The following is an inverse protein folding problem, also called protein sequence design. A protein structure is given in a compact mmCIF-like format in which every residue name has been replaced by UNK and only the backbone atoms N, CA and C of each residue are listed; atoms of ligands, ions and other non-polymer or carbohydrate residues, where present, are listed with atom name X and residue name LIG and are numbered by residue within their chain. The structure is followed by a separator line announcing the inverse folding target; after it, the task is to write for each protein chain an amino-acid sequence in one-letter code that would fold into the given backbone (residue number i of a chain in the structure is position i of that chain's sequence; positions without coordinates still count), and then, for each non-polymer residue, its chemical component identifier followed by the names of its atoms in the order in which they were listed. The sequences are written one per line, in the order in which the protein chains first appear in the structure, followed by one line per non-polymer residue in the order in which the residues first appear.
data_IF_115317881581
#
_entry.id   IF_115317881581
#
_cell.length_a   1.000
_cell.length_b   1.000
_cell.length_c   1.000
_cell.angle_alpha   90.00
_cell.angle_beta   90.00
_cell.angle_gamma   90.00
#
_symmetry.space_group_name_H-M   'P 1'
#
loop_
_entity.id
_entity.type
_entity.pdbx_description
1 polymer ?
#
# COMPACT_ATOMS: atom_id res chain seq x y z
N UNK A 1 -21.08 4.52 39.00
CA UNK A 1 -19.58 3.40 38.97
C UNK A 1 -18.77 4.80 38.05
N UNK A 2 -17.91 4.88 38.79
CA UNK A 2 -16.68 6.25 38.42
C UNK A 2 -16.69 5.64 37.08
N UNK A 3 -16.52 7.04 36.03
CA UNK A 3 -15.94 6.42 34.66
C UNK A 3 -14.22 7.00 35.11
N UNK A 4 -13.90 5.50 34.90
CA UNK A 4 -12.11 5.47 35.12
C UNK A 4 -11.51 6.06 34.00
N UNK A 5 -11.60 7.38 33.89
CA UNK A 5 -10.92 8.02 32.61
C UNK A 5 -9.48 7.96 32.66
N UNK A 6 -9.21 6.94 32.07
CA UNK A 6 -7.66 6.24 31.82
C UNK A 6 -6.40 7.67 31.63
N UNK A 7 -5.37 7.09 32.34
CA UNK A 7 -4.32 8.67 31.98
C UNK A 7 -4.13 8.65 30.72
N UNK A 8 -3.90 9.74 30.05
CA UNK A 8 -3.62 10.16 28.71
C UNK A 8 -1.59 9.58 28.37
N UNK A 9 -1.24 9.51 27.25
CA UNK A 9 -0.23 9.16 27.04
C UNK A 9 0.41 10.80 26.82
N UNK A 10 1.53 10.73 26.95
CA UNK A 10 2.12 12.49 26.63
C UNK A 10 2.74 11.71 25.67
N UNK A 11 3.03 12.70 24.32
CA UNK A 11 3.48 12.37 23.05
C UNK A 11 4.07 13.64 23.03
N UNK A 12 5.91 13.78 22.44
CA UNK A 12 6.49 14.83 22.47
C UNK A 12 7.10 15.10 21.53
N UNK A 13 7.73 15.90 20.50
CA UNK A 13 8.66 15.86 19.61
C UNK A 13 9.10 17.28 19.09
N UNK A 14 9.65 17.13 17.89
CA UNK A 14 10.51 18.44 17.35
C UNK A 14 10.37 19.26 16.40
N UNK A 15 8.50 19.46 16.45
CA UNK A 15 7.91 20.05 16.01
C UNK A 15 7.56 21.30 16.54
N UNK A 16 7.42 22.58 15.55
CA UNK A 16 7.54 23.81 15.72
C UNK A 16 6.09 24.43 16.67
N UNK A 17 5.85 25.31 17.38
CA UNK A 17 4.04 25.29 18.06
C UNK A 17 2.95 25.77 16.79
N UNK A 18 3.85 26.66 15.83
CA UNK A 18 2.81 26.65 14.84
C UNK A 18 2.31 25.70 14.00
N UNK A 19 2.54 24.21 14.27
CA UNK A 19 2.20 23.11 13.45
C UNK A 19 1.28 22.34 14.64
N UNK A 20 1.37 22.93 15.60
CA UNK A 20 0.44 22.12 17.10
C UNK A 20 -1.04 21.57 16.25
N UNK A 21 -1.86 22.36 15.43
CA UNK A 21 -3.04 22.10 14.58
C UNK A 21 -2.68 20.80 13.84
N UNK A 22 -1.97 20.94 12.48
CA UNK A 22 -1.42 19.97 11.50
C UNK A 22 -1.35 18.87 12.33
N UNK A 23 -0.11 18.62 13.66
CA UNK A 23 0.48 17.81 13.99
C UNK A 23 -0.70 16.88 14.65
N UNK A 24 -1.65 17.61 15.79
CA UNK A 24 -2.82 16.52 16.37
C UNK A 24 -3.98 16.16 15.56
N UNK A 25 -3.80 16.34 14.09
CA UNK A 25 -4.69 15.68 13.16
C UNK A 25 -3.54 14.44 12.99
N UNK A 26 -2.46 14.42 12.44
CA UNK A 26 -1.33 13.36 12.30
C UNK A 26 -1.51 12.41 13.09
N UNK A 27 -1.02 12.93 14.24
CA UNK A 27 -1.01 12.61 15.38
C UNK A 27 -2.10 11.06 15.66
N UNK A 28 -3.74 11.84 15.18
CA UNK A 28 -4.46 11.38 15.89
C UNK A 28 -4.78 9.61 14.60
N UNK A 29 -4.24 10.45 13.35
CA UNK A 29 -4.55 9.20 12.31
C UNK A 29 -3.30 8.24 12.43
N UNK A 30 -2.14 8.68 13.27
CA UNK A 30 -1.49 7.62 13.38
C UNK A 30 -1.49 6.78 14.68
N UNK A 31 -1.69 7.03 15.81
CA UNK A 31 -2.34 6.14 16.86
C UNK A 31 -3.82 5.38 16.45
N UNK A 32 -4.71 5.99 15.76
CA UNK A 32 -5.47 4.92 15.11
C UNK A 32 -5.13 3.55 14.34
N UNK A 33 -3.87 3.60 13.51
CA UNK A 33 -3.93 2.67 12.73
C UNK A 33 -2.89 1.73 13.49
N UNK A 34 -3.83 0.96 13.49
CA UNK A 34 -3.09 -0.48 14.08
C UNK A 34 -1.56 -1.13 14.06
N UNK A 35 -1.62 -1.22 12.93
CA UNK A 35 -0.28 -1.64 12.16
C UNK A 35 0.83 -0.30 12.47
N UNK A 36 0.84 0.59 11.96
CA UNK A 36 1.42 1.75 12.28
C UNK A 36 2.00 2.28 13.77
N UNK A 37 1.00 2.23 14.90
CA UNK A 37 1.19 2.33 16.07
C UNK A 37 1.32 1.47 17.29
N UNK A 38 0.55 0.12 16.67
CA UNK A 38 -0.26 -0.37 18.32
C UNK A 38 -1.23 -0.50 18.42
N UNK A 39 -2.27 1.06 18.10
CA UNK A 39 -2.86 1.81 18.50
C UNK A 39 -4.62 1.24 18.43
N UNK A 40 -5.21 2.27 18.22
CA UNK A 40 -6.94 2.35 17.95
C UNK A 40 -7.59 3.36 18.32
N UNK A 41 -8.74 3.31 18.81
CA UNK A 41 -9.61 4.43 18.74
C UNK A 41 -9.35 5.58 19.45
N UNK A 42 -8.34 6.82 19.26
CA UNK A 42 -8.19 7.82 20.33
C UNK A 42 -8.75 9.23 19.90
N UNK A 43 -8.47 10.10 21.17
CA UNK A 43 -8.44 11.45 20.92
C UNK A 43 -7.45 12.17 21.16
N UNK A 44 -7.09 12.95 20.53
CA UNK A 44 -5.59 13.50 20.51
C UNK A 44 -5.82 15.61 20.76
N UNK A 45 -5.13 15.99 22.10
CA UNK A 45 -5.27 17.60 22.55
C UNK A 45 -3.94 17.77 22.75
N UNK A 46 -3.81 18.75 21.68
CA UNK A 46 -2.43 19.25 21.79
C UNK A 46 -2.32 20.19 22.77
N UNK A 47 -1.03 20.51 23.38
CA UNK A 47 -0.89 21.54 24.13
C UNK A 47 -0.49 23.22 23.71
N UNK A 48 -1.18 24.20 24.16
CA UNK A 48 -0.62 25.47 23.67
C UNK A 48 0.27 25.76 23.86
N UNK A 49 0.84 26.68 22.89
CA UNK A 49 3.00 26.60 22.76
C UNK A 49 3.86 26.11 23.15
N UNK A 50 3.77 24.36 23.09
CA UNK A 50 4.48 23.73 23.46
C UNK A 50 4.60 22.14 22.59
N UNK A 51 5.56 22.29 21.95
CA UNK A 51 5.33 20.33 20.85
C UNK A 51 4.99 19.13 21.56
N UNK A 52 4.12 19.48 22.28
CA UNK A 52 3.78 18.28 22.88
C UNK A 52 2.27 17.90 22.96
N UNK A 53 1.41 16.79 22.95
CA UNK A 53 0.31 16.37 22.85
C UNK A 53 -0.03 15.20 23.80
N UNK A 54 -1.33 15.24 24.35
CA UNK A 54 -1.96 14.28 25.32
C UNK A 54 -2.93 13.29 24.28
N UNK A 55 -3.12 12.04 24.25
CA UNK A 55 -3.44 11.13 23.77
C UNK A 55 -4.15 9.90 24.48
N UNK A 56 -5.19 10.43 24.38
CA UNK A 56 -6.56 9.39 24.97
C UNK A 56 -7.23 8.03 24.44
N UNK A 57 -6.90 7.18 25.00
CA UNK A 57 -7.18 5.85 24.37
C UNK A 57 -8.39 4.90 25.51
N UNK A 58 -9.24 4.68 24.24
CA UNK A 58 -10.48 4.20 24.76
C UNK A 58 -10.10 2.71 25.65
N UNK A 59 -9.29 2.68 25.56
CA UNK A 59 -8.57 0.88 26.25
C UNK A 59 -7.18 1.13 26.53
N UNK A 60 -7.20 0.57 27.84
CA UNK A 60 -6.01 0.23 28.32
C UNK A 60 -5.10 -0.77 27.74
N UNK A 61 -5.69 -1.94 27.42
CA UNK A 61 -4.87 -2.50 26.70
C UNK A 61 -4.27 -1.84 25.19
N UNK A 62 -5.05 -1.01 24.85
CA UNK A 62 -4.35 -0.51 23.49
C UNK A 62 -3.63 0.33 23.95
N UNK A 63 -3.31 1.54 24.84
CA UNK A 63 -2.48 2.45 25.70
C UNK A 63 -1.52 1.49 26.04
N UNK A 64 -1.37 0.33 26.50
CA UNK A 64 0.00 -0.13 26.54
C UNK A 64 0.72 -0.61 25.36
N UNK A 65 0.12 -1.49 24.66
CA UNK A 65 0.43 -1.94 23.46
C UNK A 65 1.56 -0.79 22.72
N UNK A 66 0.46 0.44 22.49
CA UNK A 66 1.35 1.76 22.09
C UNK A 66 2.58 2.03 22.67
N UNK A 67 2.78 2.31 24.23
CA UNK A 67 3.87 2.52 24.84
C UNK A 67 4.84 1.41 24.87
N UNK A 68 4.58 0.03 24.81
CA UNK A 68 5.48 -1.01 24.66
C UNK A 68 6.21 -1.21 23.39
N UNK A 69 5.37 -0.30 22.18
CA UNK A 69 6.62 -0.10 20.92
C UNK A 69 7.49 1.05 21.22
N UNK A 70 8.32 0.76 20.77
CA UNK A 70 9.93 1.62 20.91
C UNK A 70 9.85 2.81 20.18
N UNK A 71 9.57 2.81 18.62
CA UNK A 71 9.76 3.49 17.75
C UNK A 71 8.91 3.99 17.00
N UNK A 72 8.16 5.24 17.81
CA UNK A 72 7.12 5.90 16.91
C UNK A 72 7.78 7.16 15.68
N UNK A 73 7.70 7.07 14.35
CA UNK A 73 8.26 8.11 13.24
C UNK A 73 6.57 8.46 12.55
N UNK A 74 7.10 9.81 12.68
CA UNK A 74 5.39 10.39 11.58
C UNK A 74 6.11 11.81 11.09
N UNK A 75 5.75 11.68 9.30
CA UNK A 75 6.25 12.62 8.77
C UNK A 75 5.61 13.92 8.91
N UNK A 76 5.96 15.11 8.78
CA UNK A 76 5.31 16.28 8.85
C UNK A 76 6.39 17.24 7.96
N UNK A 77 5.78 17.78 7.02
CA UNK A 77 6.47 18.69 5.49
C UNK A 77 7.45 17.73 5.10
N UNK A 78 7.83 16.66 4.88
CA UNK A 78 8.72 15.58 4.17
C UNK A 78 9.89 15.60 5.25
N UNK A 79 9.91 15.63 6.75
CA UNK A 79 10.51 15.65 7.84
C UNK A 79 9.79 14.08 8.38
N UNK A 80 11.11 13.19 8.40
CA UNK A 80 10.52 12.21 10.20
C UNK A 80 11.06 12.94 11.15
N UNK A 81 9.79 12.56 11.56
CA UNK A 81 10.39 13.21 13.68
C UNK A 81 9.56 11.47 14.21
N UNK A 82 11.09 11.73 14.91
CA UNK A 82 10.69 10.96 16.33
C UNK A 82 10.25 11.17 17.54
N UNK A 83 9.11 10.38 17.66
CA UNK A 83 8.08 11.09 19.20
C UNK A 83 8.85 10.18 20.58
N UNK A 84 8.82 10.61 21.12
CA UNK A 84 9.07 10.65 22.67
C UNK A 84 7.38 10.27 23.43
N UNK A 85 7.20 8.91 23.48
CA UNK A 85 5.90 8.98 24.56
C UNK A 85 6.49 8.57 26.05
N UNK A 86 5.38 9.33 27.04
CA UNK A 86 5.68 8.95 28.56
C UNK A 86 3.79 8.81 28.84
N UNK A 87 4.08 7.78 29.89
CA UNK A 87 2.43 7.92 30.75
C UNK A 87 2.78 8.73 32.01
N UNK A 88 1.24 9.42 31.49
CA UNK A 88 1.02 10.51 32.67
C UNK A 88 1.34 10.31 33.88
N UNK A 89 1.37 8.71 34.73
CA UNK A 89 1.76 7.98 35.81
C UNK A 89 2.36 9.40 36.38
N UNK A 90 2.67 10.22 37.14
CA UNK A 90 3.65 10.65 38.24
C UNK A 90 4.93 9.82 38.75
N UNK A 91 5.82 9.32 38.25
CA UNK A 91 6.86 8.76 38.41
C UNK A 91 7.47 9.56 39.87
N UNK A 92 7.23 8.84 40.89
CA UNK A 92 8.53 9.24 42.16
C UNK A 92 9.46 8.38 41.88
N UNK A 93 10.71 9.14 41.69
CA UNK A 93 11.73 8.07 42.10
C UNK A 93 12.27 7.56 43.21
N UNK A 94 12.37 6.15 43.49
CA UNK A 94 12.66 5.56 44.33
C UNK A 94 13.41 4.60 43.89
N UNK A 95 14.71 4.75 43.77
CA UNK A 95 15.64 3.97 43.69
C UNK A 95 15.52 2.97 44.79
N UNK A 96 15.79 1.62 44.09
CA UNK A 96 16.32 0.31 44.92
C UNK A 96 16.72 -0.40 44.13
N UNK A 97 18.01 -0.85 44.38
CA UNK A 97 18.93 -1.51 43.65
C UNK A 97 18.64 -2.98 44.14
N UNK A 98 18.96 -3.60 43.29
CA UNK A 98 18.82 -5.08 43.77
C UNK A 98 19.08 -6.05 42.70
N UNK A 99 20.44 -5.80 42.92
CA UNK A 99 21.67 -6.92 41.45
C UNK A 99 20.86 -8.68 41.26
N UNK A 100 20.68 -9.14 40.81
CA UNK A 100 20.83 -10.59 40.28
C UNK A 100 20.90 -11.09 38.83
N UNK A 101 21.44 -11.28 38.04
CA UNK A 101 21.49 -11.94 36.70
C UNK A 101 22.62 -13.33 37.25
N UNK A 102 22.74 -14.12 36.69
CA UNK A 102 22.00 -14.88 35.48
C UNK A 102 21.69 -15.76 35.71
N UNK A 103 20.22 -16.49 34.20
CA UNK A 103 20.60 -17.90 33.80
C UNK A 103 19.32 -17.53 32.75
N UNK A 104 20.06 -17.82 31.48
CA UNK A 104 19.43 -18.10 30.37
C UNK A 104 19.02 -19.64 30.25
N UNK A 105 18.12 -19.93 29.36
CA UNK A 105 19.06 -21.06 28.66
C UNK A 105 17.47 -20.64 26.89
N UNK A 106 18.59 -20.98 25.89
CA UNK A 106 18.38 -21.27 24.42
C UNK A 106 17.23 -22.18 24.28
N UNK A 107 16.19 -21.51 23.56
CA UNK A 107 15.58 -22.57 22.48
C UNK A 107 15.54 -22.44 20.95
N UNK A 108 16.03 -22.66 20.64
CA UNK A 108 15.93 -23.29 18.76
C UNK A 108 14.92 -23.80 18.14
N UNK A 109 14.28 -23.26 17.38
CA UNK A 109 13.53 -24.18 16.27
C UNK A 109 13.33 -25.16 15.94
N UNK A 110 12.39 -26.12 15.83
CA UNK A 110 12.09 -27.27 14.86
C UNK A 110 10.81 -27.49 14.16
N UNK A 111 11.07 -28.21 13.13
CA UNK A 111 9.68 -28.12 11.98
C UNK A 111 8.96 -29.00 11.88
N UNK A 112 7.79 -28.70 11.07
CA UNK A 112 7.23 -29.44 9.72
C UNK A 112 6.64 -30.21 10.36
N UNK A 113 5.20 -30.93 9.75
CA UNK A 113 4.92 -31.20 8.59
C UNK A 113 3.62 -30.49 7.77
N UNK A 114 4.30 -30.45 6.44
CA UNK A 114 3.24 -31.04 4.98
C UNK A 114 2.01 -30.86 4.94
N UNK A 115 1.79 -29.82 3.84
CA UNK A 115 0.97 -30.18 3.03
C UNK A 115 -0.46 -31.10 3.09
N UNK A 116 -1.65 -30.45 2.40
CA UNK A 116 -2.29 -30.61 1.33
C UNK A 116 -3.47 -29.35 1.06
N UNK A 117 -3.74 -28.26 0.62
CA UNK A 117 -4.65 -27.98 -0.68
C UNK A 117 -3.55 -27.64 -1.73
N UNK A 118 -4.52 -28.79 -2.49
CA UNK A 118 -4.26 -28.32 -3.94
C UNK A 118 -6.02 -27.66 -3.99
N UNK A 119 -5.44 -26.86 -5.47
CA UNK A 119 -6.14 -26.61 -6.60
C UNK A 119 -7.44 -25.39 -6.10
N UNK A 120 -6.73 -24.51 -7.07
CA UNK A 120 -7.65 -23.57 -7.94
C UNK A 120 -8.09 -22.03 -7.81
N UNK A 121 -6.93 -21.38 -7.47
CA UNK A 121 -6.74 -20.14 -8.10
C UNK A 121 -6.73 -19.82 -9.48
N UNK A 122 -7.55 -19.78 -9.63
CA UNK A 122 -8.50 -19.12 -11.18
C UNK A 122 -7.73 -17.82 -10.86
N UNK A 123 -6.84 -17.14 -11.34
CA UNK A 123 -6.15 -15.92 -11.53
C UNK A 123 -7.12 -15.56 -12.52
N UNK A 124 -7.76 -14.43 -12.19
CA UNK A 124 -9.07 -13.77 -13.15
C UNK A 124 -7.78 -13.03 -13.85
N UNK A 125 -6.72 -13.09 -14.43
CA UNK A 125 -6.07 -12.34 -15.31
C UNK A 125 -6.47 -12.76 -16.70
N UNK A 126 -7.27 -11.09 -17.16
CA UNK A 126 -7.09 -11.21 -18.63
C UNK A 126 -6.36 -11.45 -19.11
N UNK A 127 -6.32 -12.67 -20.20
CA UNK A 127 -5.55 -13.11 -21.27
C UNK A 127 -5.07 -12.08 -22.42
N UNK A 128 -3.88 -11.25 -21.60
CA UNK A 128 -3.53 -9.92 -22.25
C UNK A 128 -2.06 -10.00 -22.78
N UNK A 129 -1.61 -9.19 -23.61
CA UNK A 129 -0.12 -9.45 -24.09
C UNK A 129 0.03 -7.58 -24.17
N UNK A 130 0.67 -7.13 -23.85
CA UNK A 130 1.20 -6.08 -24.41
C UNK A 130 2.68 -6.60 -25.13
N UNK A 131 2.57 -5.15 -25.75
CA UNK A 131 2.91 -4.96 -27.43
C UNK A 131 3.74 -3.83 -27.05
N UNK A 132 4.76 -3.67 -27.18
CA UNK A 132 5.75 -2.40 -26.50
C UNK A 132 6.77 -1.87 -27.73
N UNK A 133 7.38 -0.64 -27.54
CA UNK A 133 7.79 0.17 -28.04
C UNK A 133 7.13 0.66 -29.87
N UNK A 134 5.85 0.37 -29.60
CA UNK A 134 4.55 1.12 -30.50
C UNK A 134 5.08 2.55 -31.28
N UNK A 135 5.79 2.49 -32.12
CA UNK A 135 5.69 3.73 -33.04
C UNK A 135 4.64 4.88 -33.54
N UNK A 136 4.20 5.77 -33.50
CA UNK A 136 3.22 6.53 -33.91
C UNK A 136 3.56 6.57 -35.56
N UNK A 137 4.15 5.91 -36.02
CA UNK A 137 3.95 5.47 -37.55
C UNK A 137 3.30 3.96 -37.60
N UNK A 138 3.31 3.33 -36.40
CA UNK A 138 2.60 2.27 -36.84
C UNK A 138 0.70 2.69 -36.40
N UNK A 139 0.17 1.75 -37.93
CA UNK A 139 -1.21 2.02 -37.92
C UNK A 139 -1.63 0.96 -37.09
N UNK A 140 -2.89 1.28 -36.39
CA UNK A 140 -3.66 0.40 -35.89
C UNK A 140 -4.25 -0.78 -36.54
N UNK A 141 -4.13 -0.69 -37.74
CA UNK A 141 -4.58 -1.80 -38.92
C UNK A 141 -3.45 -2.95 -39.17
N UNK A 142 -2.60 -2.06 -39.32
CA UNK A 142 -0.92 -2.52 -39.20
C UNK A 142 -0.69 -3.69 -37.80
N UNK A 143 -0.52 -3.30 -36.19
CA UNK A 143 -0.45 -3.65 -35.36
C UNK A 143 -1.89 -5.11 -35.74
N UNK A 144 -3.28 -4.81 -35.88
CA UNK A 144 -3.98 -5.96 -36.01
C UNK A 144 -3.28 -7.42 -37.01
N UNK A 145 -3.20 -6.84 -38.08
CA UNK A 145 -2.42 -7.50 -39.19
C UNK A 145 -1.49 -8.43 -38.32
N UNK A 146 -0.50 -7.77 -37.67
CA UNK A 146 0.76 -8.34 -36.84
C UNK A 146 0.07 -9.59 -35.95
N UNK A 147 -0.66 -8.68 -35.11
CA UNK A 147 -1.39 -9.60 -34.27
C UNK A 147 -2.28 -11.52 -34.70
N UNK A 148 -2.92 -11.00 -35.79
CA UNK A 148 -3.47 -12.13 -36.59
C UNK A 148 -2.86 -12.91 -36.96
N UNK A 149 -1.78 -12.61 -37.84
CA UNK A 149 -0.58 -13.18 -38.51
C UNK A 149 0.25 -14.13 -37.65
N UNK A 150 0.88 -13.75 -35.87
CA UNK A 150 1.63 -14.03 -35.48
C UNK A 150 0.70 -15.26 -34.39
N UNK A 151 -0.75 -14.90 -34.21
CA UNK A 151 -1.76 -16.15 -33.42
C UNK A 151 -2.14 -16.48 -33.98
N UNK A 152 -2.65 -16.93 -35.61
CA UNK A 152 -3.31 -17.47 -36.61
C UNK A 152 -4.91 -17.16 -36.13
N UNK A 153 -5.53 -16.13 -35.48
CA UNK A 153 -6.41 -15.64 -35.02
C UNK A 153 -7.10 -14.78 -35.97
N UNK A 154 -8.15 -14.55 -36.12
CA UNK A 154 -9.18 -13.36 -36.28
C UNK A 154 -9.05 -12.21 -35.66
N UNK A 155 -10.16 -11.15 -36.09
CA UNK A 155 -9.82 -9.64 -35.59
C UNK A 155 -11.09 -9.96 -34.01
N UNK A 156 -11.87 -10.92 -34.55
CA UNK A 156 -13.21 -11.22 -33.23
C UNK A 156 -12.71 -12.22 -32.02
N UNK A 157 -11.57 -12.70 -32.30
CA UNK A 157 -10.96 -13.93 -30.88
C UNK A 157 -9.75 -12.61 -30.17
N UNK A 158 -9.79 -11.40 -30.58
CA UNK A 158 -9.23 -10.47 -29.43
C UNK A 158 -9.62 -9.27 -29.96
N UNK A 159 -8.90 -8.37 -29.31
CA UNK A 159 -9.24 -6.85 -29.13
C UNK A 159 -7.97 -6.15 -28.72
N UNK A 160 -7.84 -5.06 -29.23
CA UNK A 160 -6.83 -4.28 -29.35
C UNK A 160 -6.99 -2.21 -29.40
N UNK A 161 -6.17 -1.86 -27.93
CA UNK A 161 -6.21 -0.87 -27.59
C UNK A 161 -4.93 -0.26 -27.60
N UNK A 162 -4.61 0.97 -27.71
CA UNK A 162 -3.19 1.14 -27.71
C UNK A 162 -2.89 2.53 -27.21
N UNK A 163 -2.14 2.80 -26.30
CA UNK A 163 -1.47 3.99 -25.33
C UNK A 163 -0.57 4.98 -25.94
N UNK A 164 -0.94 5.44 -26.82
CA UNK A 164 -0.02 6.01 -27.25
C UNK A 164 1.07 7.43 -26.36
N UNK A 165 0.68 7.80 -25.37
CA UNK A 165 1.38 8.15 -24.37
C UNK A 165 2.40 7.59 -23.83
N UNK A 166 2.65 6.23 -23.66
CA UNK A 166 2.99 5.17 -22.94
C UNK A 166 3.61 4.56 -23.60
N UNK A 167 3.71 4.65 -25.78
CA UNK A 167 3.75 3.85 -26.40
C UNK A 167 3.81 2.23 -26.76
N UNK A 168 2.66 2.31 -26.05
CA UNK A 168 2.19 0.42 -25.78
C UNK A 168 0.89 0.40 -26.61
N UNK A 169 0.83 -1.08 -26.96
CA UNK A 169 -0.88 -1.61 -26.87
C UNK A 169 -0.97 -2.93 -26.01
N UNK A 170 -2.42 -3.01 -25.66
CA UNK A 170 -2.78 -3.94 -25.38
C UNK A 170 -3.30 -5.11 -26.12
N UNK A 171 -3.04 -6.58 -26.27
CA UNK A 171 -3.98 -6.90 -26.98
C UNK A 171 -4.60 -7.96 -25.72
N UNK A 172 -6.12 -8.01 -25.67
CA UNK A 172 -6.76 -8.86 -25.05
C UNK A 172 -6.91 -10.35 -26.16
N UNK A 173 -6.89 -11.18 -25.50
CA UNK A 173 -7.68 -12.34 -26.61
C UNK A 173 -8.99 -12.62 -25.68
N UNK A 174 -9.63 -13.27 -26.32
CA UNK A 174 -10.82 -13.91 -25.71
C UNK A 174 -10.81 -15.37 -24.88
N UNK A 175 -8.98 -16.12 -25.72
CA UNK A 175 -8.73 -17.68 -24.76
C UNK A 175 -7.08 -17.64 -23.87
N UNK A 176 -7.03 -17.60 -22.30
CA UNK A 176 -5.32 -17.81 -22.02
C UNK A 176 -4.60 -18.46 -22.64
N UNK A 177 -5.12 -19.60 -23.89
CA UNK A 177 -4.16 -20.48 -24.34
C UNK A 177 -3.30 -19.47 -24.96
N UNK A 178 -4.08 -18.75 -25.97
CA UNK A 178 -3.60 -17.88 -27.13
C UNK A 178 -2.63 -17.42 -26.50
N UNK A 179 -2.22 -16.28 -25.55
CA UNK A 179 -1.42 -15.59 -24.77
C UNK A 179 -0.15 -16.19 -24.67
N UNK A 180 0.19 -17.70 -24.12
CA UNK A 180 0.63 -18.41 -23.99
C UNK A 180 1.92 -19.13 -25.62
N UNK A 181 0.97 -19.20 -26.67
CA UNK A 181 1.63 -19.17 -27.89
C UNK A 181 2.08 -17.90 -28.86
N UNK A 182 1.08 -17.18 -28.27
CA UNK A 182 1.53 -15.61 -29.17
C UNK A 182 2.94 -15.22 -28.67
N UNK A 183 3.30 -15.26 -27.46
CA UNK A 183 4.18 -14.13 -27.11
C UNK A 183 5.96 -15.59 -27.64
N UNK A 184 5.80 -16.51 -27.75
CA UNK A 184 7.09 -17.02 -28.05
C UNK A 184 7.34 -16.97 -29.87
N UNK A 185 6.07 -17.19 -30.75
CA UNK A 185 5.83 -16.63 -31.71
C UNK A 185 6.30 -15.73 -32.28
N UNK A 186 5.68 -13.97 -31.63
CA UNK A 186 6.19 -12.97 -31.34
C UNK A 186 7.59 -12.95 -31.50
N UNK A 187 8.25 -13.49 -30.51
CA UNK A 187 9.60 -12.62 -30.92
C UNK A 187 10.66 -13.78 -31.54
N UNK A 188 9.89 -14.16 -32.68
CA UNK A 188 10.48 -14.95 -33.59
C UNK A 188 10.29 -14.19 -34.82
N UNK A 189 9.03 -13.36 -35.12
CA UNK A 189 8.28 -12.76 -36.05
C UNK A 189 9.34 -11.53 -36.50
N UNK A 190 9.32 -11.75 -38.00
CA UNK A 190 10.58 -10.65 -38.74
C UNK A 190 9.89 -9.19 -39.03
N UNK A 191 8.82 -9.13 -39.18
CA UNK A 191 7.84 -7.97 -39.02
C UNK A 191 8.10 -7.29 -37.46
N UNK A 192 7.93 -7.95 -36.64
CA UNK A 192 8.23 -7.45 -35.62
C UNK A 192 9.74 -7.05 -34.84
N UNK A 193 10.18 -7.62 -35.37
CA UNK A 193 11.71 -7.20 -35.00
C UNK A 193 12.12 -5.97 -35.80
N UNK A 194 11.82 -5.60 -37.38
CA UNK A 194 11.89 -5.10 -38.35
C UNK A 194 11.52 -3.55 -37.66
N UNK A 195 9.83 -3.39 -36.75
CA UNK A 195 9.39 -2.45 -36.38
C UNK A 195 9.91 -2.08 -34.91
N UNK A 196 10.77 -3.21 -34.21
CA UNK A 196 11.64 -2.91 -32.55
C UNK A 196 10.81 -3.40 -31.45
N UNK A 197 9.37 -4.15 -31.99
CA UNK A 197 8.25 -4.15 -31.25
C UNK A 197 8.63 -5.54 -30.01
N UNK A 198 7.95 -5.13 -29.47
CA UNK A 198 8.41 -6.70 -27.86
C UNK A 198 6.82 -7.14 -27.69
N UNK A 199 6.69 -8.34 -27.17
CA UNK A 199 6.04 -8.89 -26.25
C UNK A 199 5.97 -9.58 -25.35
N UNK A 200 5.33 -9.03 -24.26
CA UNK A 200 5.30 -9.47 -22.84
C UNK A 200 3.47 -9.95 -22.17
N UNK A 201 3.50 -10.81 -21.66
CA UNK A 201 2.29 -10.85 -20.63
C UNK A 201 1.88 -10.09 -20.19
N UNK A 202 0.81 -9.52 -19.65
CA UNK A 202 0.18 -8.40 -19.31
C UNK A 202 0.06 -9.06 -17.47
N UNK A 203 0.69 -7.91 -17.13
CA UNK A 203 1.11 -8.55 -15.51
C UNK A 203 -0.29 -7.77 -14.54
N UNK A 204 -0.15 -8.61 -13.31
CA UNK A 204 -1.41 -8.19 -12.40
C UNK A 204 -0.86 -6.99 -11.84
N UNK A 205 -2.24 -6.19 -12.05
CA UNK A 205 -1.88 -4.89 -11.39
C UNK A 205 -1.89 -4.50 -10.10
N UNK A 206 -0.64 -4.13 -9.69
CA UNK A 206 -0.47 -4.01 -7.75
C UNK A 206 -0.96 -2.85 -7.30
N UNK A 207 -1.11 -1.89 -8.38
CA UNK A 207 -1.61 -0.58 -7.95
C UNK A 207 -3.28 0.09 -7.64
N UNK A 208 -3.72 1.04 -7.37
CA UNK A 208 -4.94 1.43 -7.40
C UNK A 208 -4.81 2.66 -8.07
N UNK A 209 -5.25 3.80 -8.64
CA UNK A 209 -5.72 5.15 -8.38
C UNK A 209 -6.52 5.58 -7.98
N UNK A 210 -5.94 6.29 -7.53
CA UNK A 210 -7.30 7.24 -6.56
C UNK A 210 -7.79 8.71 -6.73
N UNK A 211 -8.44 8.87 -7.56
CA UNK A 211 -8.96 10.10 -7.90
C UNK A 211 -9.78 11.34 -6.99
N UNK A 212 -9.82 12.22 -7.28
CA UNK A 212 -10.90 12.80 -6.69
C UNK A 212 -10.27 13.60 -5.33
N UNK A 213 -8.93 13.23 -4.59
CA UNK A 213 -9.32 13.98 -3.63
C UNK A 213 -8.44 15.26 -3.04
N UNK A 214 -8.86 15.99 -2.18
CA UNK A 214 -8.44 17.05 -1.35
C UNK A 214 -6.93 17.39 -1.87
N UNK A 215 -6.59 18.83 -1.94
CA UNK A 215 -5.30 19.03 -2.39
C UNK A 215 -4.54 19.10 -0.77
N UNK A 216 -5.24 18.63 0.17
CA UNK A 216 -4.33 18.58 1.78
C UNK A 216 -4.12 17.10 2.38
N UNK A 217 -2.82 17.26 2.50
CA UNK A 217 -2.58 16.07 3.31
C UNK A 217 -3.09 14.87 3.54
N UNK A 218 -4.00 14.37 3.09
CA UNK A 218 -4.72 13.20 2.81
C UNK A 218 -3.75 11.59 2.92
N UNK A 219 -2.88 11.64 2.44
CA UNK A 219 -1.78 10.11 2.57
C UNK A 219 -1.77 9.64 3.67
N UNK A 220 -1.65 10.21 4.83
CA UNK A 220 -1.97 9.22 6.25
C UNK A 220 -3.56 8.83 5.96
N UNK A 221 -4.72 9.94 6.33
CA UNK A 221 -5.77 9.63 5.83
C UNK A 221 -5.88 8.28 4.78
N UNK A 222 -5.32 8.09 3.91
CA UNK A 222 -5.83 6.97 2.60
C UNK A 222 -4.74 5.56 3.21
N UNK A 223 -4.01 5.66 4.23
CA UNK A 223 -3.07 4.85 4.43
C UNK A 223 -4.13 3.96 5.09
N UNK A 224 -4.85 4.87 6.80
CA UNK A 224 -5.79 4.54 7.31
C UNK A 224 -6.87 3.68 6.72
N UNK A 225 -7.31 4.30 5.66
CA UNK A 225 -8.58 3.81 4.99
C UNK A 225 -8.84 2.36 4.15
N UNK A 226 -7.84 2.57 3.73
CA UNK A 226 -7.37 1.13 3.06
C UNK A 226 -6.78 -0.30 4.24
N UNK A 227 -5.87 0.54 5.11
CA UNK A 227 -6.25 -0.39 6.83
C UNK A 227 -7.25 -0.81 6.95
N UNK A 228 -8.22 -0.05 6.72
CA UNK A 228 -9.51 -0.07 7.49
C UNK A 228 -10.67 -1.19 7.26
N UNK A 229 -10.24 -1.57 5.67
CA UNK A 229 -11.55 -1.84 4.90
C UNK A 229 -10.87 -3.02 3.95
N UNK A 230 -9.48 -3.01 3.73
CA UNK A 230 -8.56 -4.20 2.80
C UNK A 230 -7.30 -4.50 3.83
N UNK A 231 -5.96 -3.73 3.55
CA UNK A 231 -5.17 -3.73 3.67
C UNK A 231 -4.11 -2.96 3.82
N UNK A 232 -3.12 -2.51 4.97
CA UNK A 232 -2.48 -1.64 5.14
C UNK A 232 -1.83 -1.28 3.42
N UNK A 233 -1.59 -0.29 2.70
CA UNK A 233 -0.94 -0.08 1.56
C UNK A 233 0.71 0.19 1.89
N UNK A 234 1.48 -0.52 1.03
CA UNK A 234 3.27 -0.83 1.35
C UNK A 234 3.76 0.90 0.47
N UNK A 235 3.05 1.71 -0.14
CA UNK A 235 3.33 3.01 -0.87
C UNK A 235 2.28 4.20 -1.12
N UNK A 236 1.97 4.98 -0.66
CA UNK A 236 1.19 5.98 -0.84
C UNK A 236 2.22 7.02 -1.86
N UNK A 237 2.17 7.50 -3.51
CA UNK A 237 2.11 8.04 -3.90
C UNK A 237 1.59 9.18 -4.19
N UNK A 238 1.21 10.66 -3.54
CA UNK A 238 0.57 11.92 -4.13
C UNK A 238 0.73 12.10 -5.39
N UNK A 239 -0.37 12.01 -6.47
CA UNK A 239 0.07 13.91 -7.66
C UNK A 239 -1.03 14.89 -7.35
N UNK A 240 -0.92 15.47 -6.62
CA UNK A 240 -1.58 16.43 -6.44
C UNK A 240 -1.87 17.17 -7.32
N UNK A 241 -1.21 17.49 -8.91
CA UNK A 241 -1.44 18.27 -10.02
C UNK A 241 -2.98 17.20 -10.19
N UNK A 242 -3.27 16.47 -10.55
CA UNK A 242 -4.32 15.41 -10.68
C UNK A 242 -5.38 15.06 -9.72
N UNK A 243 -5.11 15.49 -8.62
CA UNK A 243 -5.88 15.57 -7.59
C UNK A 243 -6.09 13.96 -7.79
N UNK A 244 -5.24 13.77 -7.54
CA UNK A 244 -4.88 11.52 -7.36
C UNK A 244 -4.04 11.82 -6.49
N UNK A 245 -3.58 9.96 -6.36
CA UNK A 245 -2.69 9.42 -5.69
C UNK A 245 -2.69 7.50 -6.10
N UNK A 246 -1.48 7.41 -6.19
CA UNK A 246 -1.83 5.74 -6.58
C UNK A 246 -0.65 5.30 -5.40
N UNK A 247 -2.00 4.10 -5.22
CA UNK A 247 -1.76 3.17 -4.04
C UNK A 247 -1.18 2.10 -4.15
N UNK A 248 -0.33 1.13 -3.77
CA UNK A 248 0.42 0.42 -4.52
C UNK A 248 0.65 -1.10 -3.08
N UNK A 249 0.21 -2.25 -3.32
CA UNK A 249 0.13 -3.67 -2.77
C UNK A 249 0.95 -4.42 -2.90
N UNK A 250 1.33 -5.33 -2.25
CA UNK A 250 2.37 -6.37 -2.51
C UNK A 250 1.82 -7.60 -3.29
N UNK A 251 0.33 -7.76 -2.80
CA UNK A 251 -0.21 -8.82 -3.71
C UNK A 251 -1.15 -8.10 -4.36
N UNK A 252 -0.82 -8.67 -5.53
CA UNK A 252 -2.34 -7.70 -6.89
C UNK A 252 -3.56 -8.58 -6.41
N UNK A 253 -3.90 -9.44 -5.97
CA UNK A 253 -5.41 -10.28 -5.51
C UNK A 253 -5.66 -8.86 -4.83
N UNK A 254 -5.01 -8.26 -3.67
CA UNK A 254 -5.48 -7.00 -2.72
C UNK A 254 -6.11 -5.97 -3.69
N UNK A 255 -5.65 -5.63 -4.75
CA UNK A 255 -5.78 -4.52 -5.95
C UNK A 255 -7.24 -5.33 -6.64
N UNK A 256 -7.39 -6.79 -7.28
CA UNK A 256 -8.61 -7.27 -7.89
C UNK A 256 -9.64 -7.14 -6.88
N UNK A 257 -9.58 -7.14 -5.54
CA UNK A 257 -10.61 -7.15 -4.18
C UNK A 257 -10.89 -5.64 -4.25
N UNK A 258 -10.30 -4.88 -4.39
CA UNK A 258 -9.97 -3.58 -4.08
C UNK A 258 -11.36 -2.93 -5.14
N UNK A 259 -10.85 -3.24 -6.37
CA UNK A 259 -11.59 -3.24 -7.76
C UNK A 259 -12.77 -3.66 -7.52
N UNK A 260 -13.24 -4.92 -7.27
CA UNK A 260 -14.07 -5.71 -7.86
C UNK A 260 -15.47 -4.74 -6.74
N UNK A 261 -15.35 -3.84 -5.53
CA UNK A 261 -15.93 -3.20 -4.75
C UNK A 261 -16.62 -2.07 -5.60
N UNK A 262 -17.78 -2.54 -6.61
CA UNK A 262 -18.22 -1.08 -6.56
C UNK A 262 -19.40 -1.06 -5.57
N UNK A 263 -18.73 0.15 -4.83
CA UNK A 263 -19.41 1.00 -3.48
C UNK A 263 -20.94 1.82 -4.52
N UNK A 264 -21.35 1.92 -4.42
CA UNK A 264 -23.02 2.28 -4.89
C UNK A 264 -23.22 3.26 -3.93
#
# INVERSE_FOLDING_TARGET
MGDTELPPVTVEGDWSPDQNRTMKNKLQIYFQSKKKSSGGDCRVEAEDGAPRAAVFFRSEAVRDRVLARKNHEILLENRTLILRLSSGLLENPTSSDGDSDPKTPKSEPEPEPSATKRNNSKSTHRPAVVLENVSENLTRDLLLMLVENISKLDEHNFSLEIIWESKMAVVIFNNPADVEKFIPASQNHSTMRKHGLSARALEAATGVRVEGLPQKDVKDLLELWFEKHWVLPDKVVMVPEEQAAIVTFSDPKDVEDICRKEDH
#
